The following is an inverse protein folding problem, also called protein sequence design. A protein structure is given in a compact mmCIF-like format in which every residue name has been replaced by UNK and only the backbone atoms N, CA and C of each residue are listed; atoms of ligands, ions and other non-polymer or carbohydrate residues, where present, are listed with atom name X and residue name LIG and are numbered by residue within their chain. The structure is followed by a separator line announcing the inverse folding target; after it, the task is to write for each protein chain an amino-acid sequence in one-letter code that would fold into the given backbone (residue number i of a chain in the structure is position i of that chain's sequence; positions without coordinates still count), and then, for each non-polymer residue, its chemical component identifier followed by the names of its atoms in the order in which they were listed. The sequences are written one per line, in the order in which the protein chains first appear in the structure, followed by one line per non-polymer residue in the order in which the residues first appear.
data_IF_343308668919
#
_entry.id   IF_343308668919
#
_cell.length_a   1.000
_cell.length_b   1.000
_cell.length_c   1.000
_cell.angle_alpha   90.00
_cell.angle_beta   90.00
_cell.angle_gamma   90.00
#
_symmetry.space_group_name_H-M   'P 1'
#
loop_
_entity.id
_entity.type
_entity.pdbx_description
1 polymer ?
#
# COMPACT_ATOMS: atom_id res chain seq x y z
N UNK A 1 8.57 16.96 5.53
CA UNK A 1 7.47 16.56 3.89
C UNK A 1 6.23 17.43 4.46
N UNK A 2 5.72 18.21 5.57
CA UNK A 2 4.87 18.71 5.65
C UNK A 2 5.20 20.19 6.69
N UNK A 3 4.06 20.99 6.19
CA UNK A 3 4.40 22.65 6.23
C UNK A 3 4.01 22.82 7.53
N UNK A 4 4.64 23.67 8.41
CA UNK A 4 4.37 23.47 9.99
C UNK A 4 3.10 24.60 10.45
N UNK A 5 2.65 25.40 9.65
CA UNK A 5 1.70 26.43 9.80
C UNK A 5 0.58 25.68 9.37
N UNK A 6 0.08 24.13 8.74
CA UNK A 6 -0.96 23.55 8.80
C UNK A 6 -0.62 22.83 7.55
N UNK A 7 -1.13 21.90 7.41
CA UNK A 7 -0.91 20.80 5.62
C UNK A 7 -1.67 19.57 5.70
N UNK A 8 -2.08 18.68 4.43
CA UNK A 8 -2.84 17.47 4.22
C UNK A 8 -1.81 16.54 4.29
N UNK A 9 -2.18 15.33 4.48
CA UNK A 9 -1.39 14.35 3.74
C UNK A 9 -2.67 13.40 3.42
N UNK A 10 -2.37 12.38 2.49
CA UNK A 10 -3.06 11.31 2.06
C UNK A 10 -3.19 10.07 3.36
N UNK A 11 -3.70 9.42 3.28
CA UNK A 11 -3.91 8.10 3.92
C UNK A 11 -4.59 7.35 2.90
N UNK A 12 -3.79 5.63 2.58
CA UNK A 12 -4.32 4.68 2.45
C UNK A 12 -4.26 3.18 2.82
N UNK A 13 -5.03 2.60 2.85
CA UNK A 13 -5.18 0.91 2.88
C UNK A 13 -5.74 0.66 2.01
N UNK A 14 -5.59 -0.52 1.17
CA UNK A 14 -6.13 -1.15 0.58
C UNK A 14 -6.16 -2.91 0.80
N UNK A 15 -6.59 -3.62 0.33
CA UNK A 15 -6.71 -5.19 0.22
C UNK A 15 -7.29 -5.66 -1.17
N UNK A 16 -6.77 -6.62 -1.07
CA UNK A 16 -7.68 -7.87 -1.86
C UNK A 16 -8.43 -8.64 -1.38
N UNK A 17 -8.44 -8.81 -0.47
CA UNK A 17 -9.68 -9.62 0.43
C UNK A 17 -9.21 -10.96 0.58
N UNK A 18 -10.44 -11.24 1.59
CA UNK A 18 -9.45 -12.86 2.28
C UNK A 18 -9.88 -13.76 1.57
N UNK A 19 -10.75 -13.25 0.20
CA UNK A 19 -11.13 -14.76 -0.99
C UNK A 19 -9.91 -15.54 -1.28
N UNK A 20 -8.92 -14.89 -2.11
CA UNK A 20 -7.24 -15.44 -2.33
C UNK A 20 -7.02 -16.11 -1.78
N UNK A 21 -6.70 -15.32 -0.37
CA UNK A 21 -6.06 -16.89 1.12
C UNK A 21 -6.81 -17.47 1.03
N UNK A 22 -8.34 -17.94 1.12
CA UNK A 22 -8.71 -18.85 1.17
C UNK A 22 -8.82 -19.78 -0.34
N UNK A 23 -8.79 -19.17 -1.57
CA UNK A 23 -8.44 -20.06 -2.79
C UNK A 23 -7.16 -20.87 -2.58
N UNK A 24 -6.18 -19.40 -1.52
CA UNK A 24 -4.67 -20.33 -2.19
C UNK A 24 -4.93 -21.86 -0.96
N UNK A 25 -5.31 -21.40 0.33
CA UNK A 25 -5.49 -22.53 1.25
C UNK A 25 -5.84 -23.90 0.26
N UNK A 26 -6.85 -23.72 0.05
CA UNK A 26 -7.92 -25.17 -0.83
C UNK A 26 -6.78 -25.69 -1.79
N UNK A 27 -5.63 -24.74 -2.67
CA UNK A 27 -5.03 -25.53 -3.77
C UNK A 27 -3.73 -25.80 -2.94
N UNK A 28 -3.34 -25.47 -1.59
CA UNK A 28 -2.18 -26.21 -0.94
C UNK A 28 -2.85 -27.31 -0.34
N UNK A 29 -3.88 -27.42 -0.04
CA UNK A 29 -4.43 -28.51 1.00
C UNK A 29 -4.77 -30.13 -0.33
N UNK A 30 -4.94 -29.33 -1.15
CA UNK A 30 -4.96 -30.36 -2.30
C UNK A 30 -3.61 -30.81 -3.61
N UNK A 31 -2.43 -30.51 -2.16
CA UNK A 31 -1.09 -30.32 -3.06
C UNK A 31 -0.51 -29.65 -4.50
N UNK A 32 -1.63 -28.45 -4.98
CA UNK A 32 -1.82 -28.20 -6.17
C UNK A 32 -0.78 -27.21 -6.03
N UNK A 33 0.98 -27.17 -5.72
CA UNK A 33 1.13 -26.23 -5.24
C UNK A 33 1.61 -25.47 -6.24
N UNK A 34 1.76 -25.73 -7.53
CA UNK A 34 2.35 -24.87 -8.92
C UNK A 34 0.87 -23.82 -8.84
N UNK A 35 -0.02 -24.12 -8.85
CA UNK A 35 -1.58 -23.17 -9.07
C UNK A 35 -1.30 -22.38 -7.68
N UNK A 36 -0.81 -22.66 -6.64
CA UNK A 36 -1.25 -22.04 -4.97
C UNK A 36 0.29 -20.75 -5.96
N UNK A 37 1.34 -21.25 -6.10
CA UNK A 37 2.33 -20.08 -6.26
C UNK A 37 1.51 -19.40 -7.02
N UNK A 38 1.24 -19.61 -8.48
CA UNK A 38 0.67 -18.32 -9.32
C UNK A 38 -0.23 -17.62 -8.87
N UNK A 39 -1.05 -18.10 -8.23
CA UNK A 39 -2.38 -17.82 -7.74
C UNK A 39 -1.96 -16.57 -6.63
N UNK A 40 -0.90 -16.99 -5.98
CA UNK A 40 -0.40 -16.13 -4.69
C UNK A 40 0.34 -15.11 -5.22
N UNK A 41 1.36 -15.32 -6.22
CA UNK A 41 2.42 -14.38 -7.11
C UNK A 41 1.38 -13.06 -7.64
N UNK A 42 0.63 -13.83 -8.65
CA UNK A 42 -0.56 -12.34 -8.76
C UNK A 42 -1.68 -12.02 -7.64
N UNK A 43 -1.97 -12.50 -6.44
CA UNK A 43 -2.66 -11.65 -5.71
C UNK A 43 -1.86 -10.62 -5.36
N UNK A 44 -0.35 -10.68 -4.96
CA UNK A 44 0.66 -9.65 -4.51
C UNK A 44 0.96 -8.78 -5.43
N UNK A 45 1.18 -8.60 -6.75
CA UNK A 45 1.37 -8.05 -7.68
C UNK A 45 -0.20 -6.66 -7.66
N UNK A 46 -0.97 -8.29 -8.09
CA UNK A 46 -2.33 -6.84 -7.79
C UNK A 46 -2.88 -5.74 -6.64
N UNK A 47 -2.25 -6.39 -5.44
CA UNK A 47 -2.34 -5.60 -4.57
C UNK A 47 -1.66 -4.33 -4.59
N UNK A 48 -0.21 -4.57 -5.05
CA UNK A 48 0.37 -3.75 -5.35
C UNK A 48 0.39 -3.01 -6.89
N UNK A 49 -0.38 -3.13 -7.78
CA UNK A 49 -1.44 -2.87 -8.46
C UNK A 49 -2.24 -1.78 -8.10
N UNK A 50 -2.96 -2.15 -7.38
CA UNK A 50 -4.29 -1.77 -6.26
C UNK A 50 -3.95 -0.16 -5.66
N UNK A 51 -2.42 -0.49 -4.88
CA UNK A 51 -2.08 0.97 -4.47
C UNK A 51 -1.95 2.00 -4.99
N UNK A 52 -0.94 1.25 -6.05
CA UNK A 52 -0.65 2.50 -7.24
C UNK A 52 -1.71 2.47 -8.34
N UNK A 53 -2.87 2.22 -8.49
CA UNK A 53 -4.09 2.62 -8.92
C UNK A 53 -4.54 4.20 -7.76
N UNK A 54 -4.69 3.53 -6.92
CA UNK A 54 -5.17 4.79 -6.21
C UNK A 54 -4.19 5.49 -5.54
N UNK A 55 -2.76 5.99 -5.66
CA UNK A 55 -2.07 6.70 -5.22
C UNK A 55 -1.93 7.51 -6.86
N UNK A 56 -2.15 7.01 -7.95
CA UNK A 56 -2.29 7.65 -9.33
C UNK A 56 -3.16 8.92 -9.07
N UNK A 57 -5.03 8.18 -8.28
CA UNK A 57 -5.76 8.92 -8.41
C UNK A 57 -5.72 10.07 -7.61
N UNK A 58 -4.91 9.97 -6.37
CA UNK A 58 -4.49 10.78 -5.62
C UNK A 58 -4.15 11.74 -6.11
N UNK A 59 -3.02 12.20 -6.83
CA UNK A 59 -1.60 12.64 -7.42
C UNK A 59 -2.58 13.67 -8.60
N UNK A 60 -3.92 12.76 -9.17
CA UNK A 60 -5.51 13.13 -9.86
C UNK A 60 -5.84 14.21 -9.47
N UNK A 61 -6.38 13.68 -8.15
CA UNK A 61 -7.36 14.44 -7.47
C UNK A 61 -6.69 15.78 -6.70
N UNK A 62 -5.65 15.54 -6.39
CA UNK A 62 -4.50 17.02 -6.24
C UNK A 62 -4.57 17.77 -7.08
N UNK A 63 -4.68 17.58 -8.29
CA UNK A 63 -4.00 18.38 -9.78
C UNK A 63 -2.45 18.42 -10.22
N UNK A 64 -2.02 17.14 -9.39
CA UNK A 64 -0.42 16.86 -9.49
C UNK A 64 0.22 16.24 -10.39
N UNK A 65 -0.90 15.19 -11.07
CA UNK A 65 -0.87 14.22 -11.88
C UNK A 65 -0.04 14.78 -13.26
N UNK A 66 0.10 16.21 -13.69
CA UNK A 66 0.92 16.47 -14.66
C UNK A 66 2.38 16.37 -14.61
N UNK A 67 2.93 16.06 -13.62
CA UNK A 67 4.29 15.63 -12.88
C UNK A 67 4.25 13.94 -13.20
N UNK A 68 3.26 13.53 -13.35
CA UNK A 68 3.31 11.69 -13.92
C UNK A 68 3.76 11.41 -14.79
N UNK A 69 5.00 10.57 -15.17
CA UNK A 69 5.75 9.81 -15.92
C UNK A 69 4.23 9.49 -17.09
N UNK A 70 4.82 9.72 -18.58
CA UNK A 70 3.95 9.09 -19.47
C UNK A 70 3.27 7.70 -19.67
N UNK A 71 4.57 7.00 -18.89
CA UNK A 71 4.43 5.36 -18.81
C UNK A 71 4.81 4.69 -17.35
N UNK A 72 4.15 3.85 -17.49
CA UNK A 72 4.36 2.53 -16.46
C UNK A 72 5.50 2.46 -15.88
N UNK A 73 6.30 2.30 -17.06
CA UNK A 73 7.80 2.16 -16.62
C UNK A 73 8.17 3.41 -15.80
N UNK A 74 8.12 4.28 -15.90
CA UNK A 74 7.97 5.86 -15.10
C UNK A 74 7.83 5.86 -13.95
N UNK A 75 6.40 5.47 -13.78
CA UNK A 75 5.52 5.36 -12.72
C UNK A 75 6.58 4.40 -11.69
N UNK A 76 7.09 3.17 -12.11
CA UNK A 76 7.09 2.08 -11.29
C UNK A 76 8.65 2.48 -10.83
N UNK A 77 9.35 3.23 -11.41
CA UNK A 77 10.91 4.14 -11.29
C UNK A 77 10.47 5.31 -10.23
N UNK A 78 9.17 5.54 -9.62
CA UNK A 78 9.05 6.54 -8.89
C UNK A 78 9.08 8.41 -9.68
N UNK A 79 8.49 8.59 -10.68
CA UNK A 79 8.96 9.57 -11.36
C UNK A 79 7.31 9.92 -11.38
N UNK A 80 7.17 9.96 -10.55
CA UNK A 80 6.01 11.19 -10.36
C UNK A 80 6.19 11.99 -8.93
N UNK A 81 5.01 13.07 -8.91
CA UNK A 81 5.33 14.46 -7.39
C UNK A 81 5.00 13.50 -6.29
N UNK A 82 5.41 13.35 -5.32
CA UNK A 82 5.02 12.91 -3.77
C UNK A 82 5.86 11.25 -3.62
N UNK A 83 5.63 11.18 -2.21
CA UNK A 83 5.80 9.63 -2.22
C UNK A 83 5.23 8.96 -1.36
N UNK A 84 4.64 7.49 -1.66
CA UNK A 84 3.53 6.32 -0.98
C UNK A 84 4.59 5.85 0.21
N UNK A 85 4.89 6.26 1.20
CA UNK A 85 5.34 5.71 2.76
C UNK A 85 4.49 4.61 3.07
N UNK A 86 5.23 3.06 3.37
CA UNK A 86 4.61 2.20 3.87
C UNK A 86 4.81 1.73 5.63
N UNK A 87 4.71 1.12 6.30
CA UNK A 87 5.53 0.56 7.43
C UNK A 87 6.21 -0.65 7.38
N UNK A 88 7.04 -0.88 8.32
CA UNK A 88 7.49 -1.91 8.01
C UNK A 88 8.90 -1.58 6.89
N UNK A 89 8.88 0.11 6.06
CA UNK A 89 9.97 -0.03 5.21
C UNK A 89 11.01 1.07 6.22
N UNK A 90 12.65 0.99 5.39
CA UNK A 90 13.35 1.80 6.21
C UNK A 90 13.34 3.12 6.54
N UNK A 91 11.97 3.97 5.74
CA UNK A 91 11.49 5.32 6.30
C UNK A 91 10.37 5.31 7.23
N UNK A 92 9.38 4.43 7.42
CA UNK A 92 8.78 4.00 8.48
C UNK A 92 8.89 2.58 9.10
N UNK A 93 9.60 2.29 10.01
CA UNK A 93 10.17 0.99 10.20
C UNK A 93 9.30 0.31 11.56
N UNK A 94 9.01 1.21 12.60
CA UNK A 94 7.75 0.63 13.35
C UNK A 94 6.16 0.63 12.85
N UNK A 95 5.97 -0.92 12.58
CA UNK A 95 4.87 -1.47 12.53
C UNK A 95 3.74 -1.11 13.48
N UNK A 96 3.84 -0.77 14.77
CA UNK A 96 3.25 -0.74 15.75
C UNK A 96 2.06 1.12 15.21
N UNK A 97 2.84 1.92 14.03
CA UNK A 97 1.96 2.37 13.73
C UNK A 97 1.03 2.41 12.68
N UNK A 98 0.75 1.25 12.11
CA UNK A 98 -0.27 0.73 11.47
C UNK A 98 -1.72 0.54 12.05
N UNK A 99 -1.49 1.03 13.47
CA UNK A 99 -2.62 0.54 14.54
C UNK A 99 -3.17 2.55 14.22
N UNK A 100 -3.29 3.26 14.43
CA UNK A 100 -3.69 4.48 14.74
C UNK A 100 -4.08 4.51 12.93
N UNK A 101 -3.53 4.48 12.13
CA UNK A 101 -3.96 4.48 10.58
C UNK A 101 -5.09 3.32 10.76
N UNK A 102 -5.43 2.22 10.88
CA UNK A 102 -6.19 1.32 10.68
C UNK A 102 -7.63 2.29 11.61
N UNK A 103 -7.08 2.36 12.41
CA UNK A 103 -8.08 3.33 13.25
C UNK A 103 -8.94 4.58 12.45
N UNK A 104 -7.93 5.29 12.15
CA UNK A 104 -8.58 6.24 11.47
C UNK A 104 -8.93 6.01 10.40
N UNK A 105 -8.76 5.14 9.43
CA UNK A 105 -9.57 4.89 7.68
C UNK A 105 -10.72 3.79 7.94
N UNK A 106 -11.18 3.15 9.49
CA UNK A 106 -11.69 2.32 9.61
C UNK A 106 -11.79 0.76 9.08
N UNK A 107 -10.35 0.81 9.10
CA UNK A 107 -10.03 -0.58 8.37
C UNK A 107 -11.05 -1.99 8.27
N UNK A 108 -11.83 -2.04 9.66
CA UNK A 108 -12.73 -3.15 9.39
C UNK A 108 -13.62 -3.16 8.71
N UNK A 109 -13.85 -1.98 8.03
CA UNK A 109 -14.97 -1.66 7.10
C UNK A 109 -14.78 -2.32 5.79
N UNK A 110 -13.67 -2.34 5.13
CA UNK A 110 -12.94 -3.71 4.04
C UNK A 110 -12.71 -5.22 4.79
N UNK A 111 -12.89 -5.52 5.99
CA UNK A 111 -12.71 -6.92 6.29
C UNK A 111 -11.02 -6.80 6.55
N UNK A 112 -10.30 -5.53 6.81
CA UNK A 112 -9.01 -5.71 7.29
C UNK A 112 -8.87 -5.52 8.53
N UNK A 113 -7.93 -6.60 9.49
CA UNK A 113 -7.64 -6.05 11.05
C UNK A 113 -5.95 -6.15 11.20
N UNK A 114 -5.36 -6.42 12.07
CA UNK A 114 -4.09 -6.43 12.71
C UNK A 114 -3.66 -7.89 13.26
N UNK A 115 -2.95 -8.45 13.29
CA UNK A 115 -2.40 -9.36 13.81
C UNK A 115 -1.47 -8.71 15.38
N UNK A 116 -1.06 -9.43 15.73
CA UNK A 116 -0.33 -9.17 17.05
C UNK A 116 0.83 -8.76 17.04
N UNK A 117 1.39 -8.52 15.95
CA UNK A 117 2.82 -7.94 15.57
C UNK A 117 2.59 -7.14 15.02
N UNK A 118 1.28 -6.73 14.53
CA UNK A 118 0.70 -5.16 13.38
C UNK A 118 1.15 -5.69 12.15
N UNK A 119 0.86 -6.72 12.17
CA UNK A 119 0.71 -6.98 10.30
C UNK A 119 -0.38 -7.16 9.81
N UNK A 120 -0.67 -6.41 8.57
CA UNK A 120 -1.84 -6.87 8.11
C UNK A 120 -3.16 -7.55 7.87
N UNK A 121 -4.23 -7.90 8.33
CA UNK A 121 -4.70 -9.13 7.88
C UNK A 121 -6.01 -9.04 7.10
N UNK A 122 -6.15 -9.69 5.78
CA UNK A 122 -5.63 -10.70 4.98
C UNK A 122 -3.86 -9.95 4.67
N UNK A 123 -3.45 -11.15 4.23
CA UNK A 123 -1.58 -10.99 4.03
C UNK A 123 -1.89 -9.52 2.59
N UNK A 124 -2.42 -9.81 2.12
CA UNK A 124 -3.00 -9.10 0.30
C UNK A 124 -3.14 -7.80 0.70
N UNK A 125 -2.80 -7.37 1.47
CA UNK A 125 -2.90 -5.60 2.16
C UNK A 125 -1.88 -4.87 2.17
N UNK A 126 -2.02 -3.55 1.75
CA UNK A 126 -1.19 -2.68 1.64
C UNK A 126 -1.49 -1.41 2.42
N UNK A 127 -0.92 -0.77 2.94
CA UNK A 127 -1.10 1.10 4.17
C UNK A 127 0.17 1.74 3.61
N UNK A 128 -0.46 2.80 3.61
CA UNK A 128 0.66 4.20 3.38
C UNK A 128 0.55 5.17 3.86
N UNK A 129 1.46 6.10 4.43
CA UNK A 129 1.04 7.62 4.10
C UNK A 129 1.30 8.47 2.81
N UNK A 130 1.21 8.82 2.69
CA UNK A 130 0.82 9.59 0.99
C UNK A 130 1.66 11.36 1.69
N UNK A 131 3.00 11.80 0.61
CA UNK A 131 2.64 13.12 0.79
C UNK A 131 3.26 13.67 -0.61
N UNK A 132 2.58 14.76 -0.76
CA UNK A 132 2.65 15.62 -2.17
C UNK A 132 3.44 16.43 -1.95
N UNK A 133 4.69 16.56 -1.57
CA UNK A 133 5.61 17.36 -1.27
C UNK A 133 6.43 16.92 -2.51
N UNK A 134 7.08 18.48 -3.05
CA UNK A 134 8.02 17.90 -4.46
C UNK A 134 9.57 17.04 -4.25
N UNK A 135 9.36 17.22 -3.23
CA UNK A 135 11.05 16.88 -2.87
C UNK A 135 10.52 16.08 -2.00
N UNK A 136 9.74 15.08 -1.87
CA UNK A 136 9.49 13.64 -1.12
C UNK A 136 10.11 12.65 -1.85
N UNK A 137 10.85 11.63 -0.92
CA UNK A 137 12.07 10.70 -1.16
C UNK A 137 11.93 9.62 -0.26
N UNK A 138 12.38 8.02 -0.75
CA UNK A 138 12.64 7.22 0.47
C UNK A 138 13.90 8.18 1.13
N UNK A 139 14.24 7.78 2.32
CA UNK A 139 15.12 7.89 3.38
C UNK A 139 15.26 6.99 3.89
N UNK A 140 16.38 6.34 4.70
CA UNK A 140 16.67 5.64 6.01
C UNK A 140 16.47 6.45 7.18
N UNK A 141 15.31 6.00 8.11
CA UNK A 141 15.02 6.35 8.99
C UNK A 141 15.97 5.63 10.44
N UNK A 142 16.46 4.76 9.86
CA UNK A 142 17.38 3.97 11.28
C UNK A 142 18.96 4.24 10.62
#
# INVERSE_FOLDING_TARGET
YVRPDGDVIGLQLVTMGSAVDRAAAQLFEKNAYRDYLELHGMSVQLTEALAEYWHSRVRGELGIGADDAPEIAGILKQKYRGERFSFGYPACPDLSQQKPLCELLGADRIGVGLSEEFQLDPEQSTSAIIFHHPEAAYFNAT
#
